data_IF_495892500596
#
_entry.id   IF_495892500596
#
_cell.length_a   1.000
_cell.length_b   1.000
_cell.length_c   1.000
_cell.angle_alpha   90.00
_cell.angle_beta   90.00
_cell.angle_gamma   90.00
#
_symmetry.space_group_name_H-M   'P 1'
#
loop_
_entity.id
_entity.type
_entity.pdbx_description
1 polymer ?
#
# COMPACT_ATOMS: atom_id res chain seq x y z
N UNK A 1 -21.94 -26.90 -3.72
CA UNK A 1 -21.34 -26.80 -2.28
C UNK A 1 -20.13 -26.05 -2.46
N UNK A 2 -18.80 -26.90 -2.65
CA UNK A 2 -17.48 -26.61 -2.41
C UNK A 2 -17.33 -25.28 -3.24
N UNK A 3 -17.71 -24.89 -4.40
CA UNK A 3 -18.11 -23.81 -5.02
C UNK A 3 -18.21 -22.58 -4.35
N UNK A 4 -19.35 -22.71 -3.61
CA UNK A 4 -20.03 -21.98 -2.92
C UNK A 4 -18.86 -20.84 -2.18
N UNK A 5 -18.58 -22.27 -1.34
CA UNK A 5 -17.82 -22.12 0.03
C UNK A 5 -16.26 -21.46 -0.69
N UNK A 6 -16.35 -21.68 -1.37
CA UNK A 6 -14.24 -21.13 -2.20
C UNK A 6 -14.88 -19.95 -2.84
N UNK A 7 -15.79 -19.70 -3.52
CA UNK A 7 -15.92 -18.31 -3.85
C UNK A 7 -16.44 -17.03 -2.38
N UNK A 8 -16.77 -17.68 -1.20
CA UNK A 8 -17.39 -16.78 -0.17
C UNK A 8 -16.19 -16.74 0.61
N UNK A 9 -15.16 -17.63 0.52
CA UNK A 9 -13.85 -17.54 0.74
C UNK A 9 -13.14 -16.13 0.21
N UNK A 10 -12.66 -16.51 -0.88
CA UNK A 10 -12.08 -15.35 -1.99
C UNK A 10 -12.39 -14.38 -1.83
N UNK A 11 -13.74 -14.45 -1.66
CA UNK A 11 -14.61 -13.00 -1.77
C UNK A 11 -14.49 -11.83 -0.26
N UNK A 12 -14.30 -13.31 0.53
CA UNK A 12 -13.51 -12.65 1.79
C UNK A 12 -12.20 -12.16 1.85
N UNK A 13 -11.29 -12.47 1.57
CA UNK A 13 -9.93 -12.66 1.34
C UNK A 13 -9.70 -10.73 0.76
N UNK A 14 -10.26 -11.02 -0.61
CA UNK A 14 -10.11 -9.62 -1.40
C UNK A 14 -11.08 -8.52 -0.53
N UNK A 15 -12.29 -8.96 0.02
CA UNK A 15 -12.60 -7.78 0.52
C UNK A 15 -11.92 -7.61 1.59
N UNK A 16 -11.15 -8.23 2.87
CA UNK A 16 -10.04 -7.66 4.03
C UNK A 16 -9.39 -6.93 3.21
N UNK A 17 -9.19 -7.09 1.87
CA UNK A 17 -7.27 -6.77 1.33
C UNK A 17 -8.06 -5.39 1.03
N UNK A 18 -9.12 -5.16 0.20
CA UNK A 18 -9.66 -3.71 0.06
C UNK A 18 -9.74 -3.01 1.28
N UNK A 19 -10.30 -3.45 2.16
CA UNK A 19 -10.57 -3.05 3.45
C UNK A 19 -9.41 -2.43 4.30
N UNK A 20 -8.34 -3.23 4.34
CA UNK A 20 -6.99 -3.15 4.81
C UNK A 20 -6.38 -1.63 4.42
N UNK A 21 -6.71 -1.67 2.61
CA UNK A 21 -5.90 -0.27 2.01
C UNK A 21 -6.91 0.58 1.83
N UNK A 22 -8.19 0.41 2.25
CA UNK A 22 -9.12 1.95 2.74
C UNK A 22 -8.50 2.52 3.55
N UNK A 23 -8.74 1.54 4.88
CA UNK A 23 -7.92 2.08 6.07
C UNK A 23 -6.80 2.65 6.65
N UNK A 24 -6.29 2.40 5.46
CA UNK A 24 -4.72 3.16 5.55
C UNK A 24 -5.43 3.97 4.98
N UNK A 25 -5.63 5.03 3.52
CA UNK A 25 -5.76 5.86 3.23
C UNK A 25 -6.71 6.93 4.11
N UNK A 26 -7.39 5.98 4.63
CA UNK A 26 -8.51 6.38 5.68
C UNK A 26 -7.39 7.58 6.93
N UNK A 27 -6.46 6.45 7.14
CA UNK A 27 -5.63 7.04 8.35
C UNK A 27 -4.50 7.95 8.17
N UNK A 28 -3.95 7.94 6.80
CA UNK A 28 -3.41 8.98 6.08
C UNK A 28 -3.65 10.54 5.83
N UNK A 29 -5.39 10.13 5.63
CA UNK A 29 -5.87 11.21 4.69
C UNK A 29 -6.47 11.95 6.66
N UNK A 30 -6.83 11.13 7.70
CA UNK A 30 -7.30 11.78 8.94
C UNK A 30 -6.13 12.56 9.47
N UNK A 31 -5.08 12.37 9.75
CA UNK A 31 -3.99 12.86 10.23
C UNK A 31 -3.19 14.27 9.19
N UNK A 32 -3.49 13.66 7.83
CA UNK A 32 -2.93 14.68 7.39
C UNK A 32 -3.66 16.16 6.53
N UNK A 33 -5.03 15.65 6.12
CA UNK A 33 -6.18 16.22 5.70
C UNK A 33 -5.24 16.55 4.22
N UNK A 34 -4.86 15.56 3.78
CA UNK A 34 -4.21 15.66 2.51
C UNK A 34 -4.67 14.02 1.59
N UNK A 35 -5.12 13.99 0.42
CA UNK A 35 -5.81 12.57 -0.31
C UNK A 35 -4.13 12.69 -1.10
N UNK A 36 -3.97 11.23 -0.58
CA UNK A 36 -2.32 10.88 -1.70
C UNK A 36 -3.09 9.69 -2.99
N UNK A 37 -3.02 10.63 -3.58
CA UNK A 37 -3.09 9.11 -4.84
C UNK A 37 -1.74 8.41 -5.04
N UNK A 38 -0.89 8.54 -3.94
CA UNK A 38 0.42 7.74 -4.29
C UNK A 38 0.52 6.41 -3.61
N UNK A 39 -0.25 6.11 -2.93
CA UNK A 39 -1.22 4.61 -2.73
C UNK A 39 -1.44 3.78 -3.87
N UNK A 40 -1.65 4.09 -4.90
CA UNK A 40 -1.45 3.08 -6.02
C UNK A 40 -0.19 2.58 -6.21
N UNK A 41 0.55 3.38 -6.43
CA UNK A 41 2.23 3.23 -6.20
C UNK A 41 2.94 2.22 -5.03
N UNK A 42 2.59 2.19 -4.39
CA UNK A 42 2.83 1.93 -2.60
C UNK A 42 2.49 0.55 -2.99
N UNK A 43 0.94 -0.19 -3.02
CA UNK A 43 0.71 -1.05 -3.44
C UNK A 43 1.56 -1.94 -4.52
N UNK A 44 1.93 -1.28 -6.02
CA UNK A 44 2.35 -1.44 -6.86
C UNK A 44 3.69 -1.71 -6.57
N UNK A 45 4.61 -1.22 -5.59
CA UNK A 45 6.08 -0.78 -4.96
C UNK A 45 6.25 -2.03 -4.43
N UNK A 46 5.07 -2.49 -3.32
CA UNK A 46 5.14 -3.76 -2.78
C UNK A 46 5.19 -4.81 -2.93
N UNK A 47 4.32 -5.11 -4.38
CA UNK A 47 4.80 -6.05 -5.70
C UNK A 47 5.84 -6.65 -5.95
N UNK A 48 6.65 -5.39 -6.73
CA UNK A 48 7.41 -5.34 -7.37
C UNK A 48 8.63 -5.74 -6.26
N UNK A 49 9.01 -5.52 -4.97
CA UNK A 49 9.78 -5.91 -4.22
C UNK A 49 9.65 -7.12 -3.90
N UNK A 50 8.64 -7.44 -3.46
CA UNK A 50 8.13 -9.13 -3.28
C UNK A 50 8.22 -9.60 -4.50
N UNK A 51 8.15 -9.17 -5.46
CA UNK A 51 8.78 -10.52 -7.07
C UNK A 51 9.99 -10.07 -7.48
N UNK A 52 10.90 -9.04 -6.89
CA UNK A 52 12.43 -9.47 -6.92
C UNK A 52 12.58 -10.11 -6.44
N UNK A 53 12.58 -10.23 -4.52
CA UNK A 53 12.87 -11.13 -3.42
C UNK A 53 12.82 -12.53 -3.84
N UNK A 54 11.57 -12.94 -4.47
CA UNK A 54 10.81 -14.29 -4.21
C UNK A 54 11.10 -14.35 -5.97
N UNK A 55 11.16 -14.22 -6.87
CA UNK A 55 11.33 -14.08 -8.15
C UNK A 55 12.28 -14.09 -9.09
N UNK A 56 13.23 -13.22 -8.68
CA UNK A 56 14.59 -12.79 -9.56
C UNK A 56 15.22 -13.33 -8.76
N UNK A 57 15.85 -13.23 -6.88
CA UNK A 57 16.73 -13.85 -5.91
C UNK A 57 16.09 -15.45 -6.03
N UNK A 58 15.27 -15.83 -6.22
CA UNK A 58 14.58 -17.21 -5.87
C UNK A 58 14.68 -17.52 -4.36
N UNK A 59 14.31 -16.66 -3.40
CA UNK A 59 14.46 -16.69 -2.18
C UNK A 59 13.05 -17.55 -1.37
N UNK A 60 12.68 -18.02 -0.42
CA UNK A 60 11.58 -18.53 0.48
C UNK A 60 10.76 -17.25 0.58
N UNK A 61 9.07 -17.59 0.30
CA UNK A 61 8.79 -16.72 0.60
C UNK A 61 8.57 -15.77 1.94
N UNK A 62 8.76 -16.37 2.90
CA UNK A 62 8.75 -16.08 4.17
C UNK A 62 9.99 -15.04 4.29
N UNK A 63 11.45 -15.31 3.54
CA UNK A 63 12.66 -14.52 3.71
C UNK A 63 11.97 -13.36 2.59
N UNK A 64 11.85 -13.55 1.46
CA UNK A 64 10.81 -11.91 0.33
C UNK A 64 10.34 -11.74 1.01
N UNK A 65 8.91 -11.95 2.13
CA UNK A 65 8.06 -10.94 2.06
C UNK A 65 8.57 -9.81 3.45
N UNK A 66 9.39 -9.91 4.63
CA UNK A 66 9.83 -9.37 5.39
C UNK A 66 10.70 -7.84 4.70
N UNK A 67 12.09 -8.19 3.72
CA UNK A 67 11.99 -7.12 3.04
C UNK A 67 11.17 -6.17 2.42
N UNK A 68 10.63 -6.91 1.57
CA UNK A 68 9.83 -5.84 0.20
C UNK A 68 8.85 -5.41 1.33
N UNK A 69 8.12 -5.52 2.44
CA UNK A 69 7.57 -4.78 3.49
C UNK A 69 8.19 -3.77 4.05
N UNK A 70 9.24 -4.11 4.62
CA UNK A 70 9.84 -3.14 4.78
C UNK A 70 10.30 -1.87 4.06
N UNK A 71 11.07 -2.54 2.70
CA UNK A 71 11.05 -1.26 2.03
C UNK A 71 10.24 0.03 1.46
N UNK A 72 8.67 -1.05 1.41
CA UNK A 72 7.34 -0.25 0.80
C UNK A 72 7.11 0.15 2.08
N UNK A 73 7.26 0.20 3.38
CA UNK A 73 7.15 0.73 4.25
C UNK A 73 8.32 2.13 4.48
N UNK A 74 9.70 1.89 4.17
CA UNK A 74 10.52 2.76 4.33
C UNK A 74 10.12 3.97 3.33
N UNK A 75 9.57 3.65 1.75
CA UNK A 75 9.29 4.28 0.76
C UNK A 75 7.52 5.06 1.28
N UNK A 76 6.66 4.37 2.37
CA UNK A 76 5.70 5.00 2.20
C UNK A 76 6.10 6.36 3.34
N UNK A 77 6.96 6.17 4.22
CA UNK A 77 7.15 7.14 5.21
C UNK A 77 8.24 8.05 4.77
N UNK A 78 9.17 8.12 3.61
CA UNK A 78 9.73 9.11 2.54
C UNK A 78 8.68 9.83 2.56
N UNK A 79 7.68 9.30 1.56
CA UNK A 79 7.01 9.70 0.69
C UNK A 79 5.57 10.74 2.04
N UNK A 80 5.49 10.14 3.25
CA UNK A 80 4.80 11.33 4.23
C UNK A 80 5.71 11.86 4.60
N UNK A 81 6.57 11.66 5.36
CA UNK A 81 7.53 12.95 5.42
C UNK A 81 8.35 14.03 4.51
N UNK A 82 8.26 13.89 3.25
CA UNK A 82 8.77 14.98 2.37
C UNK A 82 7.91 15.33 1.56
N UNK A 83 6.98 14.71 1.23
CA UNK A 83 5.85 15.08 0.14
C UNK A 83 4.53 15.73 1.08
N UNK A 84 3.71 14.94 1.81
CA UNK A 84 2.71 14.89 2.55
C UNK A 84 2.84 16.01 3.74
N UNK A 85 3.87 15.66 4.80
CA UNK A 85 3.84 16.87 5.92
C UNK A 85 4.56 18.41 4.97
N UNK A 86 4.96 18.94 4.13
CA UNK A 86 5.00 20.29 3.64
C UNK A 86 3.78 20.88 2.91
N UNK A 87 2.84 19.67 2.56
CA UNK A 87 1.39 20.05 1.99
C UNK A 87 0.63 20.01 3.24
N UNK A 88 0.94 19.85 4.16
CA UNK A 88 -0.20 20.48 5.84
C UNK A 88 -0.11 22.09 6.13
N UNK A 89 -1.41 22.00 5.63
CA UNK A 89 -1.53 23.55 5.61
C UNK A 89 -1.38 24.28 4.20
N UNK A 90 -1.57 24.07 3.16
CA UNK A 90 -1.38 24.51 1.76
C UNK A 90 -2.59 24.28 1.29
N UNK A 91 -3.14 25.04 0.31
CA UNK A 91 -4.31 24.44 -0.57
C UNK A 91 -4.39 23.42 -1.60
N UNK A 92 -5.06 22.64 -1.33
CA UNK A 92 -5.97 21.40 -1.81
C UNK A 92 -5.19 20.86 -3.30
N UNK A 93 -5.13 21.98 -3.84
CA UNK A 93 -4.95 22.05 -5.54
C UNK A 93 -2.92 21.55 -5.98
N UNK A 94 -2.29 21.95 -4.92
CA UNK A 94 -0.45 21.20 -4.87
C UNK A 94 -0.87 19.31 -5.12
N UNK A 95 -1.60 19.03 -4.18
CA UNK A 95 -1.61 17.68 -4.17
C UNK A 95 -2.59 17.01 -5.56
N UNK A 96 -3.33 17.25 -6.13
CA UNK A 96 -3.56 16.79 -7.47
C UNK A 96 -2.48 16.56 -8.67
N UNK A 97 -1.81 17.73 -8.66
CA UNK A 97 -0.38 17.77 -9.31
C UNK A 97 0.92 17.28 -9.37
N UNK A 98 0.82 16.58 -8.75
CA UNK A 98 2.06 15.72 -8.11
C UNK A 98 2.19 14.30 -8.36
#
# INVERSE_FOLDING_TARGET
MLEFLQQAITGLMIGSLYSLVAAGIVLVYKSTHVVSLAHGQLVAFGALFFWFFFGSFGWPLWASLIPAFILTAAIGLLIERLALRPLIGQPLFAAFLM
#
